data_IF_382437968810
#
_entry.id   IF_382437968810
#
_cell.length_a   1.000
_cell.length_b   1.000
_cell.length_c   1.000
_cell.angle_alpha   90.00
_cell.angle_beta   90.00
_cell.angle_gamma   90.00
#
_symmetry.space_group_name_H-M   'P 1'
#
loop_
_entity.id
_entity.type
_entity.pdbx_description
1 polymer ?
#
# COMPACT_ATOMS: atom_id res chain seq x y z
N UNK A 1 7.62 7.26 -2.50
CA UNK A 1 7.21 5.78 -1.61
C UNK A 1 5.60 5.54 -1.79
N UNK A 2 6.02 4.08 -1.54
CA UNK A 2 4.42 3.80 -1.61
C UNK A 2 3.11 4.69 -0.68
N UNK A 3 3.77 5.02 0.86
CA UNK A 3 3.14 5.58 1.12
C UNK A 3 2.15 7.04 0.96
N UNK A 4 2.97 7.82 -0.20
CA UNK A 4 3.23 8.85 -0.55
C UNK A 4 2.24 8.84 -2.30
N UNK A 5 1.22 8.00 -2.23
CA UNK A 5 0.66 7.80 -3.54
C UNK A 5 -0.12 8.93 -3.88
N UNK A 6 -0.78 9.56 -2.41
CA UNK A 6 -2.00 10.37 -2.59
C UNK A 6 -1.62 11.84 -1.01
N UNK A 7 -1.89 12.78 -1.99
CA UNK A 7 -1.07 14.32 -1.10
C UNK A 7 -2.12 14.59 -0.13
N UNK A 8 -3.33 13.97 0.24
CA UNK A 8 -4.09 14.19 1.59
C UNK A 8 -4.82 12.79 1.71
N UNK A 9 -3.93 11.48 2.36
CA UNK A 9 -4.69 9.93 2.17
C UNK A 9 -6.19 10.56 3.53
N UNK A 10 -6.15 11.33 4.42
CA UNK A 10 -7.89 11.57 5.27
C UNK A 10 -8.10 12.09 4.60
N UNK A 11 -8.40 12.35 4.10
CA UNK A 11 -9.63 12.94 2.81
C UNK A 11 -10.19 12.21 1.67
N UNK A 12 -9.49 11.25 1.60
CA UNK A 12 -9.91 9.88 1.02
C UNK A 12 -10.96 9.00 1.35
N UNK A 13 -11.31 7.98 0.88
CA UNK A 13 -11.62 6.86 0.88
C UNK A 13 -10.85 5.45 0.95
N UNK A 14 -10.57 4.79 1.45
CA UNK A 14 -9.87 3.50 1.80
C UNK A 14 -9.76 2.61 0.17
N UNK A 15 -10.82 2.81 -0.61
CA UNK A 15 -10.73 2.11 -1.91
C UNK A 15 -10.33 2.95 -3.06
N UNK A 16 -10.30 4.51 -2.75
CA UNK A 16 -9.77 5.42 -3.68
C UNK A 16 -8.40 5.67 -3.23
N UNK A 17 -8.01 5.77 -1.97
CA UNK A 17 -6.71 5.49 -1.84
C UNK A 17 -6.23 4.22 -1.92
N UNK A 18 -6.39 2.71 -1.94
CA UNK A 18 -5.91 1.66 -2.46
C UNK A 18 -5.63 2.06 -3.91
N UNK A 19 -6.46 2.09 -4.55
CA UNK A 19 -6.17 2.64 -6.32
C UNK A 19 -5.43 3.69 -6.71
N UNK A 20 -5.57 4.69 -5.75
CA UNK A 20 -3.91 5.40 -5.84
C UNK A 20 -2.88 4.67 -5.42
N UNK A 21 -2.69 3.52 -4.74
CA UNK A 21 -1.33 3.37 -4.42
C UNK A 21 -1.09 1.84 -6.11
N UNK A 22 -2.49 1.24 -6.73
CA UNK A 22 -2.13 0.81 -7.57
C UNK A 22 -2.10 1.31 -9.42
N UNK A 23 -2.10 2.82 -9.09
CA UNK A 23 -1.84 3.85 -10.01
C UNK A 23 -0.39 4.20 -10.08
N UNK A 24 0.34 4.08 -8.68
CA UNK A 24 1.82 4.17 -8.55
C UNK A 24 2.52 3.22 -9.24
N UNK A 25 1.62 1.87 -8.89
CA UNK A 25 2.33 0.85 -9.82
C UNK A 25 2.09 0.47 -11.10
N UNK A 26 1.14 0.36 -11.59
CA UNK A 26 0.64 0.98 -13.22
C UNK A 26 2.06 1.94 -13.68
N UNK A 27 2.27 3.11 -13.53
CA UNK A 27 2.70 4.25 -13.54
C UNK A 27 4.27 3.31 -13.90
N UNK A 28 4.74 2.92 -12.71
CA UNK A 28 6.15 2.29 -13.18
C UNK A 28 6.62 1.07 -14.07
N UNK A 29 5.11 0.23 -13.90
CA UNK A 29 5.00 -0.91 -14.84
C UNK A 29 4.75 -0.17 -16.32
N UNK A 30 4.42 0.71 -16.57
CA UNK A 30 4.21 1.40 -17.70
C UNK A 30 5.61 2.38 -17.98
N UNK A 31 6.14 2.73 -16.88
CA UNK A 31 7.43 3.38 -17.64
C UNK A 31 8.57 2.24 -17.67
N UNK A 32 8.47 1.14 -17.01
CA UNK A 32 9.94 -0.26 -17.31
C UNK A 32 9.32 -1.17 -18.34
N UNK A 33 7.93 -1.70 -18.76
CA UNK A 33 7.93 -2.44 -18.97
C UNK A 33 7.18 -3.82 -18.60
N UNK A 34 6.19 -4.57 -19.16
CA UNK A 34 5.45 -5.40 -18.12
C UNK A 34 6.78 -7.05 -18.25
N UNK A 35 7.26 -7.00 -19.34
CA UNK A 35 8.81 -8.07 -19.90
C UNK A 35 9.45 -7.89 -18.81
N UNK A 36 10.03 -6.78 -18.25
CA UNK A 36 11.21 -6.33 -17.19
C UNK A 36 10.44 -6.84 -15.58
N UNK A 37 9.39 -6.24 -15.42
CA UNK A 37 8.99 -6.17 -14.23
C UNK A 37 8.76 -8.11 -13.51
N UNK A 38 8.46 -8.54 -14.92
CA UNK A 38 7.81 -10.33 -14.66
C UNK A 38 9.32 -10.81 -14.29
N UNK A 39 10.32 -10.30 -15.45
CA UNK A 39 11.82 -10.97 -15.24
C UNK A 39 12.16 -10.91 -13.75
N UNK A 40 12.18 -9.68 -13.55
CA UNK A 40 13.13 -9.31 -12.40
C UNK A 40 11.87 -9.21 -10.76
N UNK A 41 10.99 -9.46 -10.83
CA UNK A 41 10.04 -10.10 -9.90
C UNK A 41 9.33 -11.36 -9.63
N UNK A 42 8.78 -11.56 -8.50
CA UNK A 42 8.01 -13.20 -8.38
C UNK A 42 6.75 -12.83 -8.72
N UNK A 43 6.55 -11.65 -9.03
CA UNK A 43 4.62 -11.28 -9.29
C UNK A 43 4.10 -12.03 -10.48
N UNK A 44 3.32 -12.42 -10.13
CA UNK A 44 2.69 -13.49 -11.56
C UNK A 44 1.99 -12.60 -12.92
N UNK A 45 2.65 -12.66 -13.85
CA UNK A 45 2.40 -12.06 -15.03
C UNK A 45 1.00 -12.01 -15.28
N UNK A 46 -0.34 -12.35 -15.28
CA UNK A 46 -1.54 -12.08 -15.01
C UNK A 46 -1.76 -10.83 -14.19
N UNK A 47 -1.11 -10.79 -13.07
CA UNK A 47 -1.28 -9.42 -12.02
C UNK A 47 -0.88 -8.25 -12.62
N UNK A 48 0.86 -8.54 -12.99
CA UNK A 48 1.15 -7.44 -14.08
C UNK A 48 0.38 -6.81 -15.34
N UNK A 49 0.13 -7.83 -16.13
CA UNK A 49 -1.24 -7.21 -16.82
C UNK A 49 -2.19 -6.89 -16.55
N UNK A 50 -2.78 -7.10 -15.67
CA UNK A 50 -3.98 -6.17 -14.81
C UNK A 50 -3.42 -4.81 -14.36
N UNK A 51 -2.48 -4.72 -13.54
CA UNK A 51 -2.22 -3.94 -13.26
C UNK A 51 -1.63 -2.38 -14.45
N UNK A 52 -0.89 -3.05 -15.42
CA UNK A 52 -0.45 -2.20 -16.39
C UNK A 52 -1.68 -1.94 -17.35
N UNK A 53 -2.88 -2.28 -17.46
CA UNK A 53 -3.86 -2.18 -17.65
C UNK A 53 -5.11 -1.35 -16.61
N UNK A 54 -5.14 -1.20 -16.00
CA UNK A 54 -6.02 -0.44 -15.08
C UNK A 54 -6.81 0.69 -15.41
N UNK A 55 -7.92 0.82 -15.39
CA UNK A 55 -8.52 2.02 -16.02
C UNK A 55 -8.34 3.28 -14.54
N UNK A 56 -6.96 4.27 -15.18
CA UNK A 56 -6.78 5.10 -14.28
C UNK A 56 -7.66 6.78 -13.61
N UNK A 57 -8.72 6.73 -14.32
CA UNK A 57 -10.05 7.43 -14.22
C UNK A 57 -11.03 6.53 -13.24
N UNK A 58 -10.73 5.69 -12.63
CA UNK A 58 -12.04 5.46 -11.66
C UNK A 58 -11.10 4.95 -10.22
N UNK A 59 -12.12 5.19 -9.33
CA UNK A 59 -11.32 4.63 -7.85
C UNK A 59 -11.87 3.52 -6.96
N UNK A 60 -11.56 2.85 -8.16
CA UNK A 60 -11.87 1.50 -7.67
C UNK A 60 -10.48 0.46 -7.87
N UNK A 61 -10.11 -0.03 -6.42
CA UNK A 61 -8.87 -0.75 -6.77
C UNK A 61 -9.77 -1.87 -7.29
N UNK A 62 -8.35 -2.87 -8.37
CA UNK A 62 -8.74 -3.70 -8.94
C UNK A 62 -8.43 -4.77 -8.10
N UNK A 63 -7.40 -4.66 -7.33
CA UNK A 63 -6.25 -6.14 -6.84
C UNK A 63 -6.05 -5.49 -5.44
N UNK A 64 -7.19 -5.41 -4.92
CA UNK A 64 -7.34 -4.98 -3.28
C UNK A 64 -6.54 -6.03 -2.50
N UNK A 65 -6.36 -6.99 -2.44
CA UNK A 65 -5.44 -8.16 -1.89
C UNK A 65 -4.01 -7.86 -2.35
N UNK A 66 -3.60 -7.61 -3.15
CA UNK A 66 -2.32 -7.50 -3.37
C UNK A 66 -1.52 -7.16 -2.23
N UNK A 67 -0.03 -7.45 -2.17
CA UNK A 67 0.50 -7.60 -1.19
C UNK A 67 1.50 -6.36 -1.36
N UNK A 68 2.15 -5.83 -0.10
CA UNK A 68 2.77 -4.38 0.08
C UNK A 68 3.63 -5.25 -0.74
N UNK A 69 4.71 -6.15 -0.14
CA UNK A 69 5.88 -6.79 -0.21
C UNK A 69 6.24 -7.04 -1.97
N UNK A 70 4.62 -7.54 -2.65
CA UNK A 70 5.02 -7.57 -4.06
C UNK A 70 4.69 -6.06 -4.49
N UNK A 71 4.23 -4.84 -4.24
CA UNK A 71 3.96 -4.01 -4.85
C UNK A 71 5.30 -3.25 -4.66
N UNK A 72 6.02 -3.06 -3.39
CA UNK A 72 7.19 -2.43 -3.04
C UNK A 72 8.63 -3.61 -3.98
N UNK A 73 8.44 -4.77 -4.86
CA UNK A 73 9.21 -5.32 -5.42
C UNK A 73 8.68 -4.83 -7.04
N UNK A 74 7.77 -4.17 -7.48
CA UNK A 74 7.75 -3.52 -8.69
C UNK A 74 8.17 -2.17 -8.59
N UNK A 75 8.01 -1.66 -7.40
CA UNK A 75 8.42 -0.07 -7.07
C UNK A 75 9.99 -0.56 -7.73
N UNK A 76 10.72 -1.12 -6.65
CA UNK A 76 12.28 -1.36 -6.97
C UNK A 76 12.37 -1.85 -8.65
N UNK A 77 12.21 -2.23 -9.33
CA UNK A 77 12.61 -2.47 -10.70
C UNK A 77 12.66 -0.90 -11.18
N UNK A 78 12.39 0.08 -10.94
CA UNK A 78 12.40 1.13 -11.75
C UNK A 78 13.54 2.10 -10.64
N UNK A 79 14.97 1.98 -11.24
CA UNK A 79 15.70 2.68 -10.65
C UNK A 79 15.84 3.99 -9.74
N UNK A 80 14.77 4.99 -9.68
CA UNK A 80 14.16 6.33 -9.32
C UNK A 80 13.47 5.95 -7.82
N UNK A 81 13.07 4.49 -7.74
CA UNK A 81 12.36 4.03 -6.22
C UNK A 81 13.77 3.13 -5.71
N UNK A 82 13.82 3.09 -4.00
CA UNK A 82 14.60 2.39 -3.59
C UNK A 82 14.39 1.10 -3.64
N UNK A 83 15.21 0.18 -2.72
CA UNK A 83 15.04 -1.21 -3.09
C UNK A 83 13.89 -1.68 -2.44
N UNK A 84 13.26 -2.34 -2.77
CA UNK A 84 11.74 -3.32 -2.05
C UNK A 84 12.04 -3.04 0.01
N UNK A 85 13.30 -3.64 0.48
CA UNK A 85 13.15 -3.87 1.70
C UNK A 85 13.22 -2.50 2.16
N UNK A 86 13.60 -1.61 1.33
CA UNK A 86 13.50 -0.09 1.68
C UNK A 86 12.15 0.35 1.64
N UNK A 87 11.49 0.21 1.10
CA UNK A 87 10.41 0.67 0.76
C UNK A 87 9.36 0.08 1.56
N UNK A 88 9.66 -0.88 1.88
CA UNK A 88 8.42 -1.93 3.27
C UNK A 88 9.31 -1.39 4.51
N UNK A 89 10.11 -1.40 4.29
CA UNK A 89 10.96 -0.32 6.34
C UNK A 89 10.59 0.89 6.15
N UNK A 90 10.77 1.64 5.44
CA UNK A 90 10.37 3.33 5.55
C UNK A 90 8.48 3.09 5.21
N UNK A 91 7.65 2.21 4.73
CA UNK A 91 6.31 2.07 4.70
C UNK A 91 5.55 1.84 6.41
N UNK A 92 6.66 0.98 6.90
CA UNK A 92 5.90 -0.26 8.17
C UNK A 92 6.44 1.42 9.22
N UNK A 93 7.49 2.16 8.77
CA UNK A 93 7.97 3.38 10.27
C UNK A 93 7.27 4.05 10.27
N UNK A 94 6.76 4.89 8.68
CA UNK A 94 5.69 5.46 8.94
C UNK A 94 4.11 5.55 9.62
N UNK A 95 3.75 4.10 9.33
CA UNK A 95 2.99 4.01 10.13
C UNK A 95 2.88 3.64 11.27
N UNK A 96 4.11 3.24 11.83
CA UNK A 96 4.31 3.62 13.01
C UNK A 96 4.36 5.04 13.77
N UNK A 97 4.85 5.45 13.10
CA UNK A 97 4.93 7.21 13.00
C UNK A 97 3.74 7.76 13.82
N UNK A 98 2.56 7.50 12.47
CA UNK A 98 1.45 8.24 12.55
C UNK A 98 0.57 7.69 13.55
N UNK A 99 0.96 6.11 14.18
CA UNK A 99 -0.07 5.78 15.22
C UNK A 99 0.62 6.44 16.38
N UNK A 100 1.89 6.96 16.50
CA UNK A 100 2.54 7.65 17.50
C UNK A 100 1.83 8.96 17.65
N UNK A 101 1.66 9.76 16.38
CA UNK A 101 1.55 11.37 16.50
C UNK A 101 0.32 11.54 16.70
N UNK A 102 -0.78 10.44 16.43
CA UNK A 102 -2.34 10.41 16.53
C UNK A 102 -2.67 9.49 17.78
N UNK A 103 -1.79 9.37 18.56
CA UNK A 103 -2.05 8.53 19.75
C UNK A 103 -3.06 7.52 19.38
N UNK A 104 -2.66 6.41 18.32
CA UNK A 104 -3.76 5.63 18.20
C UNK A 104 -2.98 3.78 18.36
N UNK A 105 -3.35 3.20 19.21
CA UNK A 105 -2.92 1.46 19.25
C UNK A 105 -3.66 0.88 18.12
N UNK A 106 -3.21 -0.01 18.07
CA UNK A 106 -3.55 -1.44 17.27
C UNK A 106 -4.66 -1.70 17.33
N UNK A 107 -5.53 -1.25 18.61
CA UNK A 107 -7.18 -2.13 19.07
C UNK A 107 -7.73 -0.87 18.63
N UNK A 108 -7.53 0.41 18.53
CA UNK A 108 -7.96 1.39 18.39
C UNK A 108 -8.40 0.89 16.76
N UNK A 109 -7.56 0.85 15.68
CA UNK A 109 -7.25 0.48 14.36
C UNK A 109 -8.03 -0.47 14.26
N UNK A 110 -7.96 -1.74 14.76
CA UNK A 110 -8.37 -2.79 14.59
C UNK A 110 -10.10 -2.75 14.89
N UNK A 111 -10.89 -1.73 15.91
CA UNK A 111 -12.06 -1.30 16.17
C UNK A 111 -12.59 -0.21 15.01
N UNK A 112 -12.24 0.05 14.55
CA UNK A 112 -12.52 1.11 13.85
C UNK A 112 -12.49 1.22 12.16
N UNK A 113 -11.67 0.23 11.73
CA UNK A 113 -11.30 0.03 10.24
C UNK A 113 -11.79 -1.25 9.99
N UNK A 114 -12.75 -1.40 8.48
CA UNK A 114 -13.30 -2.39 8.35
C UNK A 114 -12.00 -3.84 7.97
N UNK A 115 -11.36 -4.27 8.37
CA UNK A 115 -10.11 -4.65 8.31
C UNK A 115 -10.65 -6.97 8.13
N UNK A 116 -11.11 -6.61 9.20
CA UNK A 116 -11.38 -7.93 9.95
C UNK A 116 -10.08 -8.35 10.19
N UNK A 117 -9.36 -7.88 11.00
CA UNK A 117 -8.16 -8.16 11.67
C UNK A 117 -8.50 -7.64 13.05
N UNK A 118 -7.92 -8.91 14.18
CA UNK A 118 -7.76 -8.11 15.46
C UNK A 118 -6.33 -7.57 15.66
N UNK A 119 -6.44 -6.70 16.55
CA UNK A 119 -5.48 -5.58 16.90
C UNK A 119 -3.91 -6.46 16.94
N UNK A 120 -3.87 -7.61 17.25
CA UNK A 120 -2.89 -8.43 17.43
C UNK A 120 -2.39 -8.69 15.98
N UNK A 121 -3.59 -9.20 14.74
CA UNK A 121 -2.92 -9.12 13.64
C UNK A 121 -2.49 -8.05 13.06
N UNK A 122 -3.33 -6.95 13.27
CA UNK A 122 -2.81 -5.53 12.83
C UNK A 122 -1.28 -5.09 13.57
N UNK A 123 -1.16 -5.58 14.56
CA UNK A 123 0.64 -5.57 15.11
C UNK A 123 1.24 -6.63 14.35
N UNK A 124 1.21 -7.69 13.91
CA UNK A 124 1.97 -8.34 13.32
C UNK A 124 2.29 -8.15 11.85
N UNK A 125 1.26 -7.22 11.17
CA UNK A 125 1.26 -6.88 9.76
C UNK A 125 2.65 -5.57 9.90
N UNK A 126 2.37 -4.49 10.92
CA UNK A 126 2.60 -3.85 11.23
C UNK A 126 4.45 -4.13 11.27
N UNK A 127 4.49 -4.64 12.27
CA UNK A 127 5.92 -5.67 12.34
C UNK A 127 6.80 -6.45 11.41
N UNK A 128 5.93 -6.77 10.60
CA UNK A 128 6.15 -7.28 9.36
C UNK A 128 6.57 -9.45 9.47
N UNK A 129 5.72 -9.29 10.61
CA UNK A 129 5.44 -11.04 10.95
C UNK A 129 4.35 -11.77 10.09
N UNK A 130 3.22 -11.11 9.84
CA UNK A 130 2.51 -10.84 8.74
C UNK A 130 2.45 -10.71 7.21
N UNK A 131 1.85 -11.07 6.54
CA UNK A 131 2.00 -9.98 5.14
C UNK A 131 0.95 -8.74 5.73
N UNK A 132 0.90 -7.73 4.60
CA UNK A 132 -0.36 -6.57 4.57
C UNK A 132 -0.67 -6.28 2.84
N UNK A 133 -2.09 -6.63 2.73
CA UNK A 133 -2.57 -5.82 1.29
C UNK A 133 -2.57 -4.54 1.39
N UNK A 134 -2.81 -4.06 -0.06
CA UNK A 134 -2.89 -2.87 -0.21
C UNK A 134 -4.30 -2.34 -0.20
N UNK A 135 -5.36 -3.02 0.20
CA UNK A 135 -6.74 -2.73 1.21
C UNK A 135 -6.68 -2.18 2.15
N UNK A 136 -5.96 -3.31 3.27
CA UNK A 136 -5.29 -2.81 4.50
C UNK A 136 -4.56 -2.01 4.74
N UNK A 137 -3.46 -1.46 3.42
CA UNK A 137 -2.74 -0.37 3.61
C UNK A 137 -3.24 0.64 4.10
N UNK A 138 -4.30 0.69 2.81
CA UNK A 138 -4.71 1.96 2.58
C UNK A 138 -6.47 2.17 3.55
N UNK A 139 -6.59 1.14 4.03
CA UNK A 139 -7.66 1.67 5.05
C UNK A 139 -7.11 1.77 6.54
N UNK A 140 -5.47 1.32 7.01
CA UNK A 140 -5.17 1.83 7.66
C UNK A 140 -4.70 3.07 7.94
N UNK A 141 -3.76 3.45 6.38
CA UNK A 141 -3.35 4.86 6.69
C UNK A 141 -4.17 5.78 6.64
N UNK A 142 -5.57 5.76 5.93
CA UNK A 142 -6.21 6.90 5.82
C UNK A 142 -6.96 7.41 6.69
N UNK A 143 -6.89 6.09 8.25
CA UNK A 143 -7.71 6.34 9.28
C UNK A 143 -7.26 7.25 10.16
N UNK A 144 -5.31 6.97 10.49
CA UNK A 144 -4.19 7.33 10.50
C UNK A 144 -4.31 8.73 10.43
N UNK A 145 -4.31 9.30 8.68
CA UNK A 145 -4.06 10.75 8.74
C UNK A 145 -5.26 12.02 8.65
N UNK A 146 -6.86 10.82 8.36
CA UNK A 146 -7.70 11.43 8.87
C UNK A 146 -7.97 11.95 10.61
N UNK A 147 -7.41 11.31 11.32
CA UNK A 147 -7.15 11.34 12.76
C UNK A 147 -6.01 12.88 13.11
N UNK A 148 -4.93 12.26 12.06
CA UNK A 148 -3.70 13.64 12.48
C UNK A 148 -4.27 15.16 11.54
N UNK A 149 -5.18 15.22 10.96
CA UNK A 149 -5.58 16.37 10.39
C UNK A 149 -6.40 17.09 11.19
N UNK A 150 -7.20 16.63 12.09
CA UNK A 150 -8.39 17.17 13.10
C UNK A 150 -8.13 17.41 14.40
#
# INVERSE_FOLDING_TARGET
MLYDAADNPGSLTPDTLCAAYEQQLHDVITNVGIDTVTEETDVDTTTVETLANIDTDTDTPVTPDFRTEDAAAILAVDQSYPDAEAVIFELRDHLLMSMTTTVVDVDIIASNVDLNLSGQEVQQSLEGRAPMTLAQLAAIQQFLAARNDQ
#
